data_IF_617381341851
#
_entry.id   IF_617381341851
#
_cell.length_a   1.000
_cell.length_b   1.000
_cell.length_c   1.000
_cell.angle_alpha   90.00
_cell.angle_beta   90.00
_cell.angle_gamma   90.00
#
_symmetry.space_group_name_H-M   'P 1'
#
loop_
_entity.id
_entity.type
_entity.pdbx_description
1 polymer ?
#
# COMPACT_ATOMS: atom_id res chain seq x y z
N UNK A 1 11.95 77.10 2.06
CA UNK A 1 12.57 77.15 0.75
C UNK A 1 11.97 76.57 -0.31
N UNK A 2 11.23 77.23 -1.31
CA UNK A 2 10.76 76.28 -2.41
C UNK A 2 10.95 75.43 -3.63
N UNK A 3 10.72 74.20 -4.27
CA UNK A 3 12.06 73.70 -4.93
C UNK A 3 11.36 73.54 -6.11
N UNK A 4 11.77 74.23 -7.12
CA UNK A 4 10.98 74.48 -8.46
C UNK A 4 11.18 73.10 -9.49
N UNK A 5 9.59 72.78 -9.75
CA UNK A 5 10.24 71.69 -10.72
C UNK A 5 9.75 72.38 -12.18
N UNK A 6 11.01 71.87 -12.94
CA UNK A 6 10.80 71.82 -14.39
C UNK A 6 12.58 71.86 -14.78
N UNK A 7 13.27 71.02 -14.81
CA UNK A 7 13.93 70.80 -15.88
C UNK A 7 14.14 69.34 -16.09
N UNK A 8 13.15 68.43 -16.60
CA UNK A 8 12.69 68.27 -17.68
C UNK A 8 14.33 67.04 -17.99
N UNK A 9 13.95 66.00 -18.40
CA UNK A 9 14.66 64.87 -19.50
C UNK A 9 16.06 65.01 -20.06
N UNK A 10 16.86 63.85 -19.34
CA UNK A 10 17.68 63.11 -20.16
C UNK A 10 17.44 61.65 -20.27
N UNK A 11 16.86 60.87 -20.88
CA UNK A 11 16.72 59.37 -20.73
C UNK A 11 17.73 58.79 -20.66
N UNK A 12 17.95 57.68 -20.16
CA UNK A 12 18.66 56.46 -20.14
C UNK A 12 18.13 55.54 -19.85
N UNK A 13 17.17 54.76 -20.81
CA UNK A 13 16.60 53.68 -20.82
C UNK A 13 17.31 52.61 -21.13
N UNK A 14 17.99 51.99 -19.74
CA UNK A 14 18.75 50.25 -20.16
C UNK A 14 17.51 49.80 -19.95
N UNK A 15 16.86 49.37 -20.57
CA UNK A 15 16.17 48.08 -20.75
C UNK A 15 16.61 46.94 -20.28
N UNK A 16 16.76 46.86 -19.15
CA UNK A 16 17.12 45.33 -18.70
C UNK A 16 15.89 44.52 -19.26
N UNK A 17 15.59 43.93 -20.12
CA UNK A 17 14.86 42.69 -20.53
C UNK A 17 15.23 41.78 -19.92
N UNK A 18 15.19 41.13 -18.70
CA UNK A 18 15.65 40.26 -17.82
C UNK A 18 14.19 39.60 -18.81
N UNK A 19 14.34 38.71 -19.10
CA UNK A 19 13.32 37.65 -20.08
C UNK A 19 13.14 36.79 -18.62
N UNK A 20 11.83 37.17 -18.00
CA UNK A 20 11.47 36.10 -16.44
C UNK A 20 10.66 34.69 -17.71
N UNK A 21 11.64 34.01 -17.60
CA UNK A 21 11.44 32.23 -18.57
C UNK A 21 11.09 32.51 -16.94
N UNK A 22 9.63 32.47 -16.77
CA UNK A 22 9.37 31.66 -15.59
C UNK A 22 9.08 30.10 -15.97
N UNK A 23 9.97 29.11 -15.32
CA UNK A 23 10.01 28.09 -15.87
C UNK A 23 8.85 27.10 -15.28
N UNK A 24 7.90 26.73 -15.97
CA UNK A 24 6.30 26.33 -15.59
C UNK A 24 6.71 25.89 -14.27
N UNK A 25 6.51 26.03 -12.99
CA UNK A 25 5.81 25.45 -12.12
C UNK A 25 4.90 24.05 -12.33
N UNK A 26 5.89 23.33 -12.58
CA UNK A 26 4.76 21.86 -12.50
C UNK A 26 4.21 21.72 -11.16
N UNK A 27 3.53 21.84 -10.71
CA UNK A 27 2.38 21.10 -9.48
C UNK A 27 2.83 19.99 -9.76
N UNK A 28 3.55 19.34 -8.82
CA UNK A 28 3.90 17.90 -9.21
C UNK A 28 2.71 17.14 -8.89
N UNK A 29 2.38 16.01 -9.96
CA UNK A 29 0.74 15.81 -9.76
C UNK A 29 0.84 14.91 -8.82
N UNK A 30 -0.06 15.29 -8.28
CA UNK A 30 -0.14 14.41 -6.65
C UNK A 30 -0.50 12.72 -6.87
N UNK A 31 0.72 12.06 -6.71
CA UNK A 31 0.66 10.38 -7.01
C UNK A 31 -0.68 9.83 -6.58
N UNK A 32 -1.00 9.17 -6.80
CA UNK A 32 -2.53 8.03 -6.10
C UNK A 32 -2.19 7.80 -4.82
N UNK A 33 -0.85 7.30 -4.28
CA UNK A 33 -0.82 6.84 -3.21
C UNK A 33 -0.81 7.92 -1.84
N UNK A 34 -0.52 9.63 -2.43
CA UNK A 34 -0.62 10.47 -1.86
C UNK A 34 -2.34 10.66 -1.40
N UNK A 35 -3.15 10.08 -2.57
CA UNK A 35 -4.64 10.46 -1.79
C UNK A 35 -5.30 9.16 -1.15
N UNK A 36 -4.35 7.97 -1.68
CA UNK A 36 -5.12 6.87 -0.80
C UNK A 36 -4.62 6.70 0.47
N UNK A 37 -3.55 6.87 0.21
CA UNK A 37 -2.59 6.80 1.83
C UNK A 37 -2.70 7.34 2.73
N UNK A 38 -3.51 7.23 4.06
CA UNK A 38 -3.44 8.11 5.24
C UNK A 38 -2.68 8.39 6.22
N UNK A 39 -1.95 9.17 6.54
CA UNK A 39 -0.59 9.51 7.38
C UNK A 39 -0.84 9.50 9.03
N UNK A 40 -0.24 9.31 9.80
CA UNK A 40 -0.77 9.71 11.12
C UNK A 40 -0.80 11.37 11.33
N UNK A 41 -1.48 11.74 12.36
CA UNK A 41 -1.69 13.43 12.72
C UNK A 41 -0.37 13.65 13.85
N UNK A 42 0.04 12.63 14.48
CA UNK A 42 1.02 13.07 15.84
C UNK A 42 2.53 12.71 14.94
N UNK A 43 2.97 12.20 15.99
CA UNK A 43 4.76 11.69 15.78
C UNK A 43 4.93 10.60 15.03
N UNK A 44 5.57 9.92 14.06
CA UNK A 44 5.71 9.03 13.40
C UNK A 44 7.28 8.90 12.77
N UNK A 45 7.70 7.71 12.39
CA UNK A 45 8.95 7.67 11.62
C UNK A 45 8.46 8.26 9.96
N UNK A 46 8.67 9.25 9.71
CA UNK A 46 8.42 9.33 8.40
C UNK A 46 9.13 8.83 7.36
N UNK A 47 10.67 8.21 7.49
CA UNK A 47 10.87 7.85 6.49
C UNK A 47 10.76 6.72 6.44
N UNK A 48 10.33 5.61 7.53
CA UNK A 48 9.62 3.90 7.18
C UNK A 48 8.53 4.45 6.36
N UNK A 49 7.39 5.37 6.70
CA UNK A 49 6.26 5.17 6.02
C UNK A 49 6.66 5.86 4.29
N UNK A 50 7.55 6.26 4.27
CA UNK A 50 7.54 6.89 2.74
C UNK A 50 8.32 5.52 2.11
N UNK A 51 9.20 4.91 2.86
CA UNK A 51 9.82 2.62 2.25
C UNK A 51 8.48 2.63 2.28
N UNK A 52 7.29 2.47 2.95
CA UNK A 52 6.25 1.77 3.12
C UNK A 52 5.47 1.85 1.57
N UNK A 53 5.37 3.49 1.42
CA UNK A 53 4.46 4.02 0.38
C UNK A 53 5.39 3.36 -1.06
N UNK A 54 6.52 3.57 -1.11
CA UNK A 54 7.06 2.92 -2.22
C UNK A 54 7.15 1.36 -2.75
N UNK A 55 6.57 0.72 -1.30
CA UNK A 55 6.76 -0.81 -1.74
C UNK A 55 4.84 -1.05 -1.62
N UNK A 56 4.14 -0.06 -1.96
CA UNK A 56 3.00 0.29 -1.80
C UNK A 56 3.00 0.64 -3.85
N UNK A 57 4.02 1.45 -4.19
CA UNK A 57 3.66 1.78 -5.57
C UNK A 57 4.07 0.09 -6.61
N UNK A 58 3.92 -0.87 -5.69
CA UNK A 58 4.94 -1.71 -6.70
C UNK A 58 3.38 -2.69 -7.15
N UNK A 59 2.07 -2.34 -6.43
CA UNK A 59 0.55 -2.37 -7.17
C UNK A 59 0.50 -1.91 -8.17
N UNK A 60 0.12 -2.16 -9.33
CA UNK A 60 -0.40 -1.17 -10.53
C UNK A 60 -1.35 -0.28 -10.12
N UNK A 61 -0.68 1.19 -10.75
CA UNK A 61 -1.72 2.41 -11.20
C UNK A 61 -2.90 2.04 -11.14
N UNK A 62 -3.64 1.44 -12.02
CA UNK A 62 -5.08 1.49 -12.04
C UNK A 62 -5.45 0.60 -11.51
N UNK A 63 -4.84 -0.36 -10.37
CA UNK A 63 -5.54 -1.23 -9.10
C UNK A 63 -5.50 -0.29 -8.07
N UNK A 64 -4.50 0.80 -7.96
CA UNK A 64 -4.63 1.75 -6.88
C UNK A 64 -5.93 2.56 -7.01
N UNK A 65 -6.10 3.46 -8.43
CA UNK A 65 -6.85 4.01 -8.98
C UNK A 65 -8.48 3.37 -8.51
N UNK A 66 -8.30 1.86 -8.50
CA UNK A 66 -9.57 1.53 -8.55
C UNK A 66 -9.93 1.37 -6.96
N UNK A 67 -8.80 0.72 -6.02
CA UNK A 67 -9.11 1.76 -4.71
C UNK A 67 -9.57 2.93 -4.24
N UNK A 68 -8.82 3.71 -4.84
CA UNK A 68 -9.21 5.01 -4.25
C UNK A 68 -10.83 5.31 -5.00
N UNK A 69 -11.35 4.78 -6.03
CA UNK A 69 -12.38 5.39 -6.53
C UNK A 69 -13.46 4.41 -6.17
N UNK A 70 -13.40 3.55 -5.28
CA UNK A 70 -14.53 2.22 -4.18
C UNK A 70 -13.99 3.30 -2.94
N UNK A 71 -13.52 4.29 -1.98
CA UNK A 71 -13.44 5.37 -1.30
C UNK A 71 -12.71 4.03 0.09
N UNK A 72 -11.28 3.54 -0.40
CA UNK A 72 -10.52 2.98 -0.15
C UNK A 72 -9.62 3.83 0.90
N UNK A 73 -9.08 3.61 1.69
CA UNK A 73 -8.24 4.27 2.66
C UNK A 73 -6.95 3.17 3.08
N UNK A 74 -5.75 3.49 2.91
CA UNK A 74 -4.49 2.79 3.27
C UNK A 74 -3.69 3.58 4.76
N UNK A 75 -4.41 3.20 5.80
CA UNK A 75 -3.30 3.55 7.29
C UNK A 75 -2.47 3.05 7.77
N UNK A 76 -1.37 4.20 7.31
CA UNK A 76 -0.64 4.37 8.27
C UNK A 76 -0.41 4.09 9.63
N UNK A 77 0.10 3.75 10.69
CA UNK A 77 -0.45 3.92 12.06
C UNK A 77 0.47 3.62 12.71
N UNK A 78 1.33 4.45 13.66
CA UNK A 78 2.39 4.58 14.27
C UNK A 78 2.04 3.65 15.45
N UNK A 79 0.56 3.08 16.39
CA UNK A 79 0.64 2.73 17.42
C UNK A 79 -0.23 0.81 17.03
N UNK A 80 -0.79 0.30 17.84
CA UNK A 80 -1.64 -0.27 17.70
C UNK A 80 -2.74 0.23 16.40
N UNK A 81 -3.08 -0.47 15.81
CA UNK A 81 -4.28 -0.68 14.96
C UNK A 81 -5.86 -0.14 15.77
N UNK A 82 -6.03 -0.77 16.82
CA UNK A 82 -6.81 -0.66 17.61
C UNK A 82 -7.32 0.93 18.02
N UNK A 83 -6.09 1.88 18.01
CA UNK A 83 -6.28 3.41 17.86
C UNK A 83 -6.96 4.02 17.03
N UNK A 84 -7.09 3.18 16.08
CA UNK A 84 -8.05 4.18 14.63
C UNK A 84 -9.51 4.01 15.47
N UNK A 85 -10.19 4.79 15.03
CA UNK A 85 -11.93 4.98 15.66
C UNK A 85 -12.37 3.87 14.82
N UNK A 86 -12.28 3.52 14.05
CA UNK A 86 -13.02 2.46 13.47
C UNK A 86 -12.86 1.29 13.56
N UNK A 87 -11.38 0.89 14.18
CA UNK A 87 -11.08 -0.15 15.08
C UNK A 87 -10.89 -0.36 16.04
N UNK A 88 -11.45 0.37 16.77
CA UNK A 88 -11.68 0.98 18.23
C UNK A 88 -12.68 -0.20 19.20
N UNK A 89 -13.27 -1.08 18.22
CA UNK A 89 -14.26 -1.86 18.76
C UNK A 89 -13.34 -3.28 18.81
N UNK A 90 -12.25 -3.68 18.57
CA UNK A 90 -11.41 -4.97 18.26
C UNK A 90 -10.43 -4.79 19.63
N UNK A 91 -10.03 -3.68 20.34
CA UNK A 91 -9.40 -3.35 21.53
C UNK A 91 -9.81 -4.44 22.71
N UNK A 92 -8.53 -5.14 23.19
CA UNK A 92 -8.44 -6.19 23.98
C UNK A 92 -9.10 -7.59 23.18
N UNK A 93 -9.89 -7.54 21.93
CA UNK A 93 -10.15 -8.57 21.60
C UNK A 93 -9.75 -9.44 20.83
N UNK A 94 -9.43 -10.85 21.41
CA UNK A 94 -8.38 -12.16 20.73
C UNK A 94 -9.25 -12.52 18.98
N UNK A 95 -8.06 -11.85 18.32
CA UNK A 95 -8.41 -12.69 17.00
C UNK A 95 -8.68 -14.07 17.05
N UNK A 96 -9.28 -14.24 16.22
CA UNK A 96 -9.04 -16.10 15.93
C UNK A 96 -8.32 -16.39 15.74
N UNK A 97 -8.24 -17.93 16.70
CA UNK A 97 -7.06 -18.31 16.07
C UNK A 97 -5.60 -17.91 17.21
N UNK A 98 -5.94 -17.08 17.81
CA UNK A 98 -4.92 -16.49 18.93
C UNK A 98 -5.25 -16.82 20.43
N UNK A 99 -6.42 -17.51 20.96
CA UNK A 99 -6.43 -18.32 22.13
C UNK A 99 -5.18 -18.84 21.93
N UNK A 100 -5.48 -18.47 23.84
CA UNK A 100 -4.31 -18.81 24.38
C UNK A 100 -3.10 -18.20 24.09
N UNK A 101 -2.47 -17.29 23.16
CA UNK A 101 -1.30 -16.62 22.98
C UNK A 101 -1.12 -15.57 24.41
N UNK A 102 -2.28 -14.93 24.65
CA UNK A 102 -2.26 -13.67 25.37
C UNK A 102 -2.22 -12.49 24.38
N UNK A 103 -2.36 -12.48 23.61
CA UNK A 103 -2.77 -11.43 22.36
C UNK A 103 -3.66 -10.79 22.06
N UNK A 104 -3.79 -9.96 21.54
CA UNK A 104 -5.19 -9.51 20.98
C UNK A 104 -5.06 -8.57 19.69
N UNK A 105 -5.92 -7.64 19.43
CA UNK A 105 -5.67 -6.97 17.83
C UNK A 105 -4.86 -5.88 18.37
N UNK A 106 -4.91 -5.74 19.58
CA UNK A 106 -3.71 -4.61 19.85
C UNK A 106 -2.10 -4.95 19.32
N UNK A 107 -2.15 -6.03 19.13
CA UNK A 107 -0.90 -6.37 18.87
C UNK A 107 -0.88 -7.19 17.39
N UNK A 108 -1.55 -6.98 16.97
CA UNK A 108 -1.57 -7.48 15.32
C UNK A 108 -1.55 -6.06 14.28
N UNK A 109 -0.07 -6.58 13.70
CA UNK A 109 0.34 -5.51 12.98
C UNK A 109 -0.39 -4.89 11.41
N UNK A 110 -1.69 -5.52 11.59
CA UNK A 110 -1.84 -5.05 9.95
C UNK A 110 -3.79 -5.74 9.87
N UNK A 111 -4.76 -4.70 9.24
CA UNK A 111 -6.16 -5.62 9.00
C UNK A 111 -6.50 -5.02 7.75
N UNK A 112 -6.89 -5.74 7.00
CA UNK A 112 -8.27 -5.19 5.70
C UNK A 112 -8.97 -5.89 6.24
N UNK A 113 -10.06 -4.94 6.57
CA UNK A 113 -11.62 -4.69 7.07
C UNK A 113 -12.14 -3.39 5.79
N UNK A 114 -12.98 -2.75 6.70
CA UNK A 114 -13.31 -1.38 5.77
C UNK A 114 -12.32 -0.13 5.05
N UNK A 115 -11.10 -0.40 6.23
CA UNK A 115 -10.05 0.31 5.79
C UNK A 115 -8.94 -0.89 5.70
N UNK A 116 -7.80 -0.63 5.12
CA UNK A 116 -6.18 -1.31 4.90
C UNK A 116 -5.68 -0.36 6.44
N UNK A 117 -5.51 -0.79 7.53
CA UNK A 117 -5.05 -0.06 8.49
C UNK A 117 -3.49 -0.94 9.17
N UNK A 118 -1.96 -0.67 8.27
CA UNK A 118 -0.48 -1.03 8.80
C UNK A 118 0.11 -0.56 9.94
N UNK A 119 0.82 -1.20 10.56
CA UNK A 119 1.56 -0.38 11.49
C UNK A 119 3.05 -0.08 10.79
N UNK A 120 3.72 1.56 10.84
CA UNK A 120 4.45 1.74 11.01
C UNK A 120 5.85 0.68 11.22
N UNK A 121 7.11 0.46 10.30
CA UNK A 121 7.84 -0.37 10.98
C UNK A 121 7.73 -2.07 11.41
N UNK A 122 6.77 -2.46 10.71
CA UNK A 122 6.27 -3.93 10.80
C UNK A 122 6.11 -4.37 9.53
N UNK A 123 6.86 -3.89 8.45
CA UNK A 123 6.39 -4.46 6.53
C UNK A 123 6.88 -5.66 6.45
N UNK A 124 7.93 -6.16 7.69
CA UNK A 124 8.87 -7.29 7.31
C UNK A 124 8.19 -8.67 7.84
N UNK A 125 8.61 -9.95 7.35
CA UNK A 125 7.99 -11.13 7.88
C UNK A 125 8.85 -11.33 9.45
N UNK A 126 8.14 -11.59 10.16
CA UNK A 126 8.28 -11.56 11.60
C UNK A 126 8.26 -10.93 12.54
N UNK A 127 7.64 -10.10 11.86
CA UNK A 127 7.45 -8.45 13.05
C UNK A 127 5.86 -9.09 13.45
N UNK A 128 5.58 -9.54 14.25
CA UNK A 128 4.37 -9.91 14.21
C UNK A 128 3.32 -10.85 13.23
N UNK A 129 3.67 -10.61 11.96
CA UNK A 129 3.39 -11.10 11.01
C UNK A 129 3.73 -12.18 9.78
N UNK A 130 3.80 -13.59 9.22
CA UNK A 130 4.32 -14.27 8.35
C UNK A 130 4.26 -14.33 7.19
N UNK A 131 3.69 -13.03 6.25
CA UNK A 131 3.71 -12.51 4.96
C UNK A 131 4.94 -12.11 4.87
N UNK A 132 5.68 -11.79 3.20
CA UNK A 132 6.65 -11.41 2.94
C UNK A 132 6.54 -10.06 3.07
N UNK A 133 5.33 -8.92 2.34
CA UNK A 133 5.40 -7.64 3.32
C UNK A 133 3.99 -7.39 3.55
N UNK A 134 4.16 -6.86 4.75
CA UNK A 134 2.80 -6.63 5.34
C UNK A 134 1.85 -5.86 4.54
N UNK A 135 2.28 -4.18 4.03
CA UNK A 135 1.39 -3.25 3.49
C UNK A 135 0.81 -3.75 2.78
N UNK A 136 1.69 -4.53 1.58
CA UNK A 136 1.21 -5.39 0.05
C UNK A 136 0.14 -5.95 0.71
N UNK A 137 0.37 -7.00 1.04
CA UNK A 137 -0.56 -8.18 1.32
C UNK A 137 -2.09 -8.12 2.31
N UNK A 138 -1.99 -6.69 2.86
CA UNK A 138 -2.99 -6.33 3.48
C UNK A 138 -4.10 -5.51 2.54
N UNK A 139 -3.20 -4.89 1.65
CA UNK A 139 -3.83 -3.94 0.65
C UNK A 139 -4.35 -4.86 -0.50
N UNK A 140 -3.76 -5.50 -0.56
CA UNK A 140 -4.47 -7.03 -1.75
C UNK A 140 -5.53 -7.75 -1.16
N UNK A 141 -5.85 -8.05 -0.15
CA UNK A 141 -7.22 -8.32 0.34
C UNK A 141 -8.01 -7.72 0.47
N UNK A 142 -7.84 -6.26 0.23
CA UNK A 142 -8.64 -4.94 -0.07
C UNK A 142 -9.14 -5.28 -1.66
N UNK A 143 -8.01 -5.35 -2.66
CA UNK A 143 -7.62 -5.58 -3.50
C UNK A 143 -8.64 -6.78 -3.93
N UNK A 144 -8.87 -7.76 -3.53
CA UNK A 144 -9.50 -8.91 -3.85
C UNK A 144 -10.52 -8.88 -3.75
N UNK A 145 -11.35 -8.42 -2.63
CA UNK A 145 -12.47 -8.14 -2.16
C UNK A 145 -13.25 -7.04 -3.14
N UNK A 146 -12.43 -6.17 -3.67
CA UNK A 146 -13.31 -4.62 -4.07
C UNK A 146 -13.02 -4.49 -5.47
N UNK A 147 -12.00 -4.94 -5.99
CA UNK A 147 -11.46 -4.67 -7.07
C UNK A 147 -11.48 -5.90 -8.31
N UNK A 148 -11.30 -7.08 -7.53
CA UNK A 148 -11.16 -7.99 -8.42
C UNK A 148 -11.86 -8.88 -8.07
N UNK A 149 -13.40 -8.77 -7.61
CA UNK A 149 -14.48 -9.47 -7.05
C UNK A 149 -14.76 -10.89 -6.58
N UNK A 150 -13.72 -11.07 -5.33
CA UNK A 150 -13.09 -11.85 -4.87
C UNK A 150 -12.37 -13.18 -5.62
N UNK A 151 -11.49 -13.00 -6.43
CA UNK A 151 -11.38 -13.38 -7.61
C UNK A 151 -10.48 -14.84 -6.55
N UNK A 152 -10.14 -14.67 -5.03
CA UNK A 152 -10.12 -15.83 -4.42
C UNK A 152 -10.57 -17.20 -4.46
N UNK A 153 -11.71 -16.56 -3.99
CA UNK A 153 -13.05 -17.58 -3.75
C UNK A 153 -13.54 -18.14 -5.29
N UNK A 154 -13.07 -17.80 -6.77
CA UNK A 154 -13.49 -18.78 -7.69
C UNK A 154 -13.10 -20.15 -7.69
N UNK A 155 -13.54 -20.63 -8.51
CA UNK A 155 -13.01 -22.06 -8.54
C UNK A 155 -12.13 -22.08 -9.44
N UNK A 156 -11.61 -21.20 -10.79
CA UNK A 156 -10.09 -21.60 -11.41
C UNK A 156 -9.34 -21.22 -10.32
N UNK A 157 -9.53 -20.40 -9.12
CA UNK A 157 -8.26 -20.02 -8.51
C UNK A 157 -8.04 -21.32 -6.84
N UNK A 158 -9.25 -21.23 -6.90
CA UNK A 158 -8.94 -22.59 -5.71
C UNK A 158 -8.70 -23.93 -6.44
N UNK A 159 -9.08 -24.10 -7.50
CA UNK A 159 -8.17 -25.35 -8.24
C UNK A 159 -6.53 -25.29 -8.71
N UNK A 160 -6.10 -23.88 -8.59
CA UNK A 160 -4.73 -23.66 -8.60
C UNK A 160 -4.25 -23.91 -6.69
N UNK A 161 -4.91 -23.06 -5.89
CA UNK A 161 -4.88 -23.38 -4.62
C UNK A 161 -4.42 -24.66 -3.65
N UNK A 162 -5.66 -25.53 -4.33
CA UNK A 162 -5.42 -26.68 -3.72
C UNK A 162 -4.05 -27.50 -4.63
N UNK A 163 -3.56 -26.97 -5.85
CA UNK A 163 -2.33 -27.87 -6.54
C UNK A 163 -1.17 -27.07 -5.71
N UNK A 164 -1.11 -25.85 -5.71
CA UNK A 164 0.10 -25.16 -5.60
C UNK A 164 0.46 -24.81 -4.26
N UNK A 165 -0.47 -24.54 -3.07
CA UNK A 165 -1.10 -23.92 -2.01
C UNK A 165 0.33 -24.13 -1.01
N UNK A 166 0.49 -25.72 -1.08
CA UNK A 166 1.63 -26.83 -0.30
C UNK A 166 2.68 -26.62 -1.09
N UNK A 167 3.40 -26.13 -1.71
CA UNK A 167 4.32 -25.82 -2.29
C UNK A 167 5.38 -25.50 -1.37
N UNK A 168 4.73 -24.11 -0.94
CA UNK A 168 5.87 -23.46 -0.11
C UNK A 168 5.22 -23.11 1.10
N UNK A 169 3.69 -22.84 1.76
CA UNK A 169 3.64 -23.45 2.65
C UNK A 169 3.15 -24.75 3.75
N UNK A 170 3.74 -25.40 3.00
CA UNK A 170 3.06 -27.04 3.63
C UNK A 170 2.94 -26.60 5.34
N UNK A 171 1.99 -27.35 5.86
CA UNK A 171 1.63 -27.32 7.34
C UNK A 171 1.73 -25.60 8.23
N UNK A 172 1.83 -24.59 7.65
CA UNK A 172 1.99 -23.76 7.85
C UNK A 172 0.40 -22.98 8.72
N UNK A 173 -0.80 -23.89 8.44
CA UNK A 173 -2.41 -23.75 9.08
C UNK A 173 -2.62 -21.84 8.62
N UNK A 174 -2.59 -21.59 7.66
CA UNK A 174 -2.64 -20.38 7.25
C UNK A 174 -3.01 -19.97 6.03
N UNK A 175 -1.99 -20.07 5.35
CA UNK A 175 -1.56 -19.73 3.91
C UNK A 175 -2.12 -20.82 3.48
N UNK A 176 -1.70 -21.87 3.22
CA UNK A 176 -1.98 -23.24 2.75
C UNK A 176 -3.77 -23.47 3.25
N UNK A 177 -3.85 -23.19 4.23
CA UNK A 177 -5.39 -23.31 4.40
C UNK A 177 -6.57 -22.38 3.86
N UNK A 178 -6.23 -21.28 3.79
CA UNK A 178 -7.35 -20.38 3.16
C UNK A 178 -6.70 -19.87 1.93
N UNK A 179 -7.70 -20.05 1.06
CA UNK A 179 -7.82 -19.32 -0.68
C UNK A 179 -7.36 -18.09 -0.80
N UNK A 180 -8.25 -17.55 0.30
CA UNK A 180 -7.77 -16.06 0.36
C UNK A 180 -6.70 -15.21 0.85
N UNK A 181 -6.14 -15.91 2.37
CA UNK A 181 -4.71 -16.50 2.35
C UNK A 181 -3.33 -16.22 1.50
N UNK A 182 -3.70 -17.19 0.82
CA UNK A 182 -3.14 -17.29 -0.51
C UNK A 182 -2.69 -16.92 -1.73
N UNK A 183 -4.09 -16.26 -1.81
CA UNK A 183 -3.83 -14.86 -2.98
C UNK A 183 -3.30 -14.06 -2.53
N UNK A 184 -3.62 -12.93 -1.14
CA UNK A 184 -2.76 -12.28 -0.57
C UNK A 184 -1.58 -12.10 -0.50
N UNK A 185 -0.69 -13.33 -0.24
CA UNK A 185 0.50 -13.78 -0.30
C UNK A 185 1.11 -13.88 -1.39
N UNK A 186 0.39 -14.76 -2.30
CA UNK A 186 1.22 -14.51 -3.90
C UNK A 186 1.14 -13.65 -4.56
N UNK A 187 0.15 -12.70 -4.38
CA UNK A 187 0.42 -11.57 -5.22
C UNK A 187 1.10 -10.84 -4.70
N UNK A 188 1.62 -10.79 -3.48
CA UNK A 188 2.32 -10.30 -3.22
C UNK A 188 3.57 -10.38 -3.16
N UNK A 189 4.25 -11.81 -3.35
CA UNK A 189 5.42 -12.54 -3.90
C UNK A 189 5.44 -12.00 -5.39
N UNK A 190 4.47 -12.09 -5.95
CA UNK A 190 4.37 -11.64 -7.57
C UNK A 190 4.70 -10.21 -7.79
N UNK A 191 4.20 -9.11 -7.05
CA UNK A 191 3.99 -7.88 -7.19
C UNK A 191 5.84 -7.12 -6.45
N UNK A 192 6.51 -7.53 -5.87
CA UNK A 192 7.83 -7.57 -4.18
C UNK A 192 8.66 -6.90 -5.23
N UNK A 193 8.96 -8.31 -6.42
CA UNK A 193 10.45 -7.97 -6.86
C UNK A 193 10.34 -8.81 -7.96
N UNK A 194 11.46 -8.67 -8.93
CA UNK A 194 12.15 -9.74 -9.89
C UNK A 194 12.11 -11.20 -9.37
N UNK A 195 12.98 -11.47 -8.34
CA UNK A 195 13.45 -12.06 -7.76
C UNK A 195 12.41 -13.06 -6.95
N UNK A 196 11.24 -12.74 -6.00
CA UNK A 196 10.03 -13.42 -5.70
C UNK A 196 9.21 -13.63 -6.83
N UNK A 197 9.04 -12.94 -7.83
CA UNK A 197 8.31 -13.32 -9.26
C UNK A 197 8.92 -14.38 -9.85
N UNK A 198 10.24 -14.70 -10.04
CA UNK A 198 10.80 -15.85 -10.58
C UNK A 198 10.58 -17.09 -9.94
N UNK A 199 10.96 -16.66 -8.08
CA UNK A 199 10.59 -17.70 -7.20
C UNK A 199 9.21 -18.53 -7.50
N UNK A 200 8.78 -17.39 -7.34
CA UNK A 200 6.94 -17.81 -7.41
C UNK A 200 6.62 -18.67 -9.32
N UNK A 201 7.07 -18.05 -10.65
CA UNK A 201 6.97 -18.90 -11.35
C UNK A 201 7.92 -20.34 -11.27
N UNK A 202 8.88 -20.45 -10.51
CA UNK A 202 9.12 -21.85 -10.73
C UNK A 202 8.86 -23.00 -9.53
N UNK A 203 8.29 -22.38 -8.87
CA UNK A 203 7.85 -23.07 -7.99
C UNK A 203 6.04 -23.79 -7.36
N UNK A 204 5.32 -22.42 -8.22
CA UNK A 204 4.04 -22.47 -8.12
C UNK A 204 3.71 -21.65 -9.72
N UNK A 205 3.82 -22.43 -10.48
CA UNK A 205 3.69 -21.99 -12.18
C UNK A 205 2.57 -21.37 -12.47
N UNK A 206 1.09 -22.27 -11.86
CA UNK A 206 0.15 -21.89 -11.88
C UNK A 206 -0.98 -20.55 -11.58
N UNK A 207 -0.29 -20.66 -10.30
CA UNK A 207 -0.31 -19.18 -9.22
C UNK A 207 0.56 -17.91 -10.20
N UNK A 208 1.75 -18.37 -10.76
CA UNK A 208 2.20 -17.25 -11.65
C UNK A 208 1.78 -16.63 -12.72
N UNK A 209 1.01 -18.13 -13.65
CA UNK A 209 0.44 -17.60 -14.45
C UNK A 209 -1.15 -16.81 -14.45
N UNK A 210 -1.86 -17.31 -13.53
CA UNK A 210 -2.87 -16.73 -12.71
C UNK A 210 -2.25 -15.08 -12.35
N UNK A 211 -1.57 -14.74 -11.32
CA UNK A 211 -1.06 -13.68 -11.06
C UNK A 211 -0.96 -12.64 -12.55
N UNK A 212 -0.15 -13.40 -13.39
CA UNK A 212 0.49 -12.63 -14.92
C UNK A 212 -0.83 -11.97 -15.48
N UNK A 213 -2.11 -12.63 -15.53
CA UNK A 213 -3.08 -12.57 -16.18
C UNK A 213 -3.99 -11.70 -15.19
N UNK A 214 -3.96 -11.49 -13.86
CA UNK A 214 -4.63 -10.37 -13.35
C UNK A 214 -4.47 -9.20 -13.09
N UNK A 215 -2.85 -9.03 -13.11
CA UNK A 215 -2.00 -7.84 -13.33
C UNK A 215 -1.29 -7.58 -15.01
N UNK A 216 -1.83 -7.92 -15.88
CA UNK A 216 -1.27 -7.47 -17.19
C UNK A 216 -2.48 -6.30 -17.16
N UNK A 217 -1.65 -5.14 -17.76
CA UNK A 217 -2.00 -4.35 -17.91
C UNK A 217 -2.62 -4.23 -19.94
#
# INVERSE_FOLDING_TARGET
MKWDKRVVALILAVMIVCPLFAAPAHAQEQSILDKLVVLPSGEYNHSEAAAMKQRLEKIPTSILDALYSKGVKIKLTQGAITNEPELAYLKGVVPRGWEGTGLTWDDVPGVSERVVAVRIGYSEKGKGHNSLNLEIHETLHAVDRLVLNEVSGTDEFINIFNKEASVKYKGDGYVSAYPTEYFAEAASLYLYSDATRSDLKDSMPLTYEFMAKLFAN
#
